data_IF_126960878340
#
_entry.id   IF_126960878340
#
_cell.length_a   1.000
_cell.length_b   1.000
_cell.length_c   1.000
_cell.angle_alpha   90.00
_cell.angle_beta   90.00
_cell.angle_gamma   90.00
#
_symmetry.space_group_name_H-M   'P 1'
#
loop_
_entity.id
_entity.type
_entity.pdbx_description
1 polymer ?
#
# COMPACT_ATOMS: atom_id res chain seq x y z
N UNK A 1 -9.00 -5.50 -27.27
CA UNK A 1 -8.90 -3.81 -26.01
C UNK A 1 -9.16 -4.95 -24.29
N UNK A 2 -9.93 -5.19 -24.39
CA UNK A 2 -9.73 -5.89 -22.78
C UNK A 2 -8.48 -6.75 -22.53
N UNK A 3 -9.21 -7.71 -23.29
CA UNK A 3 -8.06 -9.01 -23.16
C UNK A 3 -6.34 -8.49 -23.62
N UNK A 4 -6.02 -7.63 -24.38
CA UNK A 4 -4.74 -6.64 -24.64
C UNK A 4 -4.33 -6.28 -23.49
N UNK A 5 -5.41 -5.42 -22.99
CA UNK A 5 -4.92 -4.88 -21.51
C UNK A 5 -4.66 -5.67 -20.67
N UNK A 6 -5.60 -6.37 -20.09
CA UNK A 6 -5.11 -7.90 -18.99
C UNK A 6 -3.90 -8.53 -19.51
N UNK A 7 -3.64 -9.17 -20.93
CA UNK A 7 -2.01 -9.19 -20.91
C UNK A 7 -1.10 -8.32 -20.63
N UNK A 8 -1.03 -7.37 -20.85
CA UNK A 8 0.21 -5.90 -20.47
C UNK A 8 -0.03 -5.51 -19.27
N UNK A 9 -1.08 -5.78 -18.34
CA UNK A 9 -1.40 -5.46 -16.98
C UNK A 9 -1.45 -5.95 -15.44
N UNK A 10 -1.70 -7.59 -16.19
CA UNK A 10 -1.99 -8.78 -15.12
C UNK A 10 -0.75 -9.15 -13.84
N UNK A 11 -1.18 -9.09 -13.29
CA UNK A 11 -0.78 -9.36 -11.85
C UNK A 11 -1.04 -10.45 -11.65
N UNK A 12 0.30 -11.54 -11.52
CA UNK A 12 0.13 -12.59 -10.86
C UNK A 12 0.45 -13.42 -9.70
N UNK A 13 -0.32 -14.15 -8.90
CA UNK A 13 -0.22 -14.75 -7.55
C UNK A 13 -0.42 -16.05 -7.39
N UNK A 14 1.21 -16.90 -7.23
CA UNK A 14 0.86 -18.14 -6.93
C UNK A 14 0.30 -18.72 -5.56
N UNK A 15 -0.95 -18.63 -5.78
CA UNK A 15 -1.61 -18.48 -4.62
C UNK A 15 -3.01 -19.83 -4.60
N UNK A 16 -3.73 -20.56 -3.73
CA UNK A 16 -4.97 -20.85 -3.85
C UNK A 16 -6.03 -20.24 -3.60
N UNK A 17 -5.63 -18.83 -2.70
CA UNK A 17 -6.80 -17.76 -2.53
C UNK A 17 -7.27 -17.38 -3.47
N UNK A 18 -8.51 -17.74 -3.58
CA UNK A 18 -8.92 -17.29 -4.86
C UNK A 18 -9.43 -15.81 -4.84
N UNK A 19 -9.72 -15.06 -3.15
CA UNK A 19 -10.16 -13.86 -2.83
C UNK A 19 -8.80 -12.61 -3.12
N UNK A 20 -7.52 -13.34 -3.00
CA UNK A 20 -5.97 -13.19 -2.95
C UNK A 20 -6.38 -12.09 -4.74
N UNK A 21 -6.74 -13.79 -5.95
CA UNK A 21 -6.42 -12.77 -7.03
C UNK A 21 -7.57 -11.74 -7.52
N UNK A 22 -8.95 -12.25 -7.27
CA UNK A 22 -10.21 -11.44 -6.96
C UNK A 22 -9.86 -10.09 -7.17
N UNK A 23 -9.24 -9.56 -5.65
CA UNK A 23 -8.96 -8.14 -5.33
C UNK A 23 -7.91 -7.37 -5.93
N UNK A 24 -6.78 -8.33 -6.11
CA UNK A 24 -6.04 -7.40 -7.83
C UNK A 24 -6.08 -7.59 -8.89
N UNK A 25 -7.27 -8.04 -9.21
CA UNK A 25 -8.07 -7.87 -10.69
C UNK A 25 -8.93 -6.85 -10.55
N UNK A 26 -9.58 -7.15 -9.44
CA UNK A 26 -10.50 -5.58 -9.24
C UNK A 26 -9.93 -4.42 -8.86
N UNK A 27 -8.90 -4.58 -8.36
CA UNK A 27 -8.17 -2.96 -8.18
C UNK A 27 -7.22 -2.81 -10.01
N UNK A 28 -7.10 -3.89 -10.53
CA UNK A 28 -6.75 -3.26 -11.60
C UNK A 28 -7.64 -2.84 -12.44
N UNK A 29 -9.12 -3.27 -12.96
CA UNK A 29 -9.91 -3.22 -13.77
C UNK A 29 -10.54 -1.82 -12.67
N UNK A 30 -10.53 -1.61 -12.01
CA UNK A 30 -10.82 -0.21 -11.36
C UNK A 30 -10.54 1.23 -11.34
N UNK A 31 -8.55 0.91 -11.64
CA UNK A 31 -7.96 1.63 -11.68
C UNK A 31 -7.63 2.20 -13.19
N UNK A 32 -7.99 1.13 -13.94
CA UNK A 32 -8.42 1.38 -15.87
C UNK A 32 -9.40 2.13 -15.97
N UNK A 33 -10.32 2.26 -15.50
CA UNK A 33 -11.85 2.94 -15.76
C UNK A 33 -12.05 3.97 -15.05
N UNK A 34 -11.36 4.46 -13.80
CA UNK A 34 -11.45 5.43 -13.22
C UNK A 34 -11.28 6.98 -13.52
N UNK A 35 -10.13 6.71 -14.60
CA UNK A 35 -9.79 7.92 -15.51
C UNK A 35 -9.39 7.37 -16.97
N UNK A 36 -10.17 8.72 -17.90
CA UNK A 36 -9.64 8.22 -19.34
C UNK A 36 -7.55 7.99 -19.48
N UNK A 37 -7.38 7.15 -20.21
CA UNK A 37 -5.80 7.28 -19.60
C UNK A 37 -5.06 8.11 -20.67
N UNK A 38 -5.63 8.63 -21.63
CA UNK A 38 -4.95 9.47 -22.64
C UNK A 38 -5.43 11.17 -21.83
N UNK A 39 -6.09 11.37 -21.57
CA UNK A 39 -6.89 12.75 -20.36
C UNK A 39 -5.91 13.05 -19.32
N UNK A 40 -4.99 13.98 -19.54
CA UNK A 40 -3.65 14.59 -18.68
C UNK A 40 -4.50 15.49 -17.93
N UNK A 41 -5.68 15.52 -18.12
CA UNK A 41 -6.46 17.39 -17.45
C UNK A 41 -7.51 16.68 -16.19
N UNK A 42 -7.45 14.75 -15.78
CA UNK A 42 -8.47 14.33 -14.74
C UNK A 42 -7.05 13.65 -13.62
N UNK A 43 -7.63 14.12 -12.73
CA UNK A 43 -7.02 13.49 -11.47
C UNK A 43 -7.80 12.21 -11.09
N UNK A 44 -6.95 11.05 -10.08
CA UNK A 44 -7.40 9.92 -9.50
C UNK A 44 -8.71 10.74 -7.69
N UNK A 45 -9.85 10.93 -7.88
CA UNK A 45 -10.06 11.43 -6.95
C UNK A 45 -9.85 10.05 -5.66
N UNK A 46 -9.27 10.80 -4.34
CA UNK A 46 -9.27 9.73 -3.07
C UNK A 46 -10.31 8.44 -2.99
N UNK A 47 -11.40 9.33 -3.26
CA UNK A 47 -12.53 8.45 -3.12
C UNK A 47 -13.54 8.43 -4.22
N UNK A 48 -12.98 7.93 -5.41
CA UNK A 48 -14.01 8.71 -7.46
C UNK A 48 -15.11 9.67 -7.19
N UNK A 49 -15.91 9.78 -7.90
CA UNK A 49 -16.33 10.86 -8.13
C UNK A 49 -17.24 11.58 -7.22
N UNK A 50 -17.34 10.99 -5.75
CA UNK A 50 -18.95 11.72 -4.90
C UNK A 50 -18.54 11.81 -3.62
N UNK A 51 -17.54 11.74 -2.65
CA UNK A 51 -16.87 11.75 -1.61
C UNK A 51 -16.44 12.93 -0.84
N UNK A 52 -16.97 13.51 0.05
CA UNK A 52 -16.52 14.72 0.88
C UNK A 52 -15.68 13.68 2.32
N UNK A 53 -14.98 13.38 2.39
CA UNK A 53 -14.52 12.34 3.08
C UNK A 53 -13.67 12.39 4.67
N UNK A 54 -12.94 14.02 4.41
CA UNK A 54 -12.21 14.35 5.49
C UNK A 54 -13.03 15.20 6.63
N UNK A 55 -14.20 15.48 6.41
CA UNK A 55 -14.68 16.02 8.10
C UNK A 55 -13.99 16.62 9.06
N UNK A 56 -13.12 17.16 8.27
CA UNK A 56 -12.20 18.45 8.75
C UNK A 56 -11.44 18.04 10.01
N UNK A 57 -11.05 17.01 9.85
CA UNK A 57 -9.76 16.17 10.45
C UNK A 57 -8.52 17.28 10.39
N UNK A 58 -7.67 17.87 11.46
CA UNK A 58 -6.40 18.90 11.34
C UNK A 58 -5.48 17.82 12.42
N UNK A 59 -4.76 16.86 12.13
CA UNK A 59 -3.66 16.38 13.11
C UNK A 59 -2.65 16.68 13.60
N UNK A 60 -1.93 17.07 14.94
CA UNK A 60 -1.33 17.76 15.59
C UNK A 60 0.03 16.76 15.45
N UNK A 61 0.60 16.55 14.00
CA UNK A 61 1.71 15.99 14.36
C UNK A 61 2.87 16.90 13.78
N UNK A 62 2.67 18.00 14.92
CA UNK A 62 4.14 18.61 15.56
C UNK A 62 4.61 18.27 16.17
N UNK A 63 6.06 18.83 16.86
CA UNK A 63 6.53 18.52 18.39
C UNK A 63 5.68 17.93 19.93
N UNK A 64 4.87 18.33 19.53
CA UNK A 64 3.73 18.23 20.70
C UNK A 64 3.22 16.93 20.02
N UNK A 65 3.16 16.25 19.89
CA UNK A 65 2.45 15.07 19.76
C UNK A 65 2.73 13.88 20.88
N UNK A 66 4.12 14.16 20.93
CA UNK A 66 5.04 12.81 21.99
C UNK A 66 5.19 13.41 23.23
N UNK A 67 4.46 14.71 23.31
CA UNK A 67 3.48 15.15 25.03
C UNK A 67 2.59 15.05 25.31
N UNK A 68 1.58 14.23 24.75
CA UNK A 68 -0.06 13.71 24.36
C UNK A 68 0.17 12.65 25.24
N UNK A 69 -1.37 12.16 25.86
CA UNK A 69 -1.54 11.64 26.63
C UNK A 69 -1.50 9.90 25.80
N UNK A 70 -0.58 8.68 26.58
CA UNK A 70 -0.92 7.49 25.83
C UNK A 70 -2.27 7.06 26.05
N UNK A 71 -2.94 6.52 25.19
CA UNK A 71 -4.10 5.68 25.39
C UNK A 71 -4.19 4.48 24.55
N UNK A 72 -4.66 3.15 25.28
CA UNK A 72 -4.67 2.26 24.55
C UNK A 72 -5.99 2.11 23.64
N UNK A 73 -5.50 2.09 22.55
CA UNK A 73 -6.36 1.86 21.58
C UNK A 73 -6.68 0.73 20.79
N UNK A 74 -6.19 -0.41 21.82
CA UNK A 74 -6.27 -1.93 21.30
C UNK A 74 -7.57 -2.35 20.97
N UNK A 75 -8.72 -1.93 21.43
CA UNK A 75 -10.29 -2.15 21.96
C UNK A 75 -10.88 -1.54 20.09
N UNK A 76 -10.50 -0.87 19.71
CA UNK A 76 -11.00 0.28 18.37
C UNK A 76 -10.41 -0.22 17.13
N UNK A 77 -8.31 -0.31 17.41
CA UNK A 77 -7.96 -1.01 16.46
C UNK A 77 -7.96 -2.42 15.48
N UNK A 78 -8.52 -3.51 17.16
CA UNK A 78 -8.87 -4.63 16.60
C UNK A 78 -10.60 -4.61 16.49
N UNK A 79 -11.52 -3.78 16.43
CA UNK A 79 -12.78 -3.83 15.66
C UNK A 79 -12.79 -3.78 14.69
N UNK A 80 -14.02 -4.00 13.55
CA UNK A 80 -14.13 -3.92 12.36
C UNK A 80 -14.90 -2.21 12.34
N UNK A 81 -15.74 -1.62 13.11
CA UNK A 81 -16.28 -0.43 13.52
C UNK A 81 -15.46 0.90 12.87
N UNK A 82 -15.19 1.49 11.95
CA UNK A 82 -14.67 2.71 11.87
C UNK A 82 -15.10 3.46 12.28
N UNK A 83 -14.25 4.46 12.61
CA UNK A 83 -14.38 5.32 13.90
C UNK A 83 -14.93 5.19 15.11
N UNK A 84 -15.14 3.86 15.61
CA UNK A 84 -15.85 3.30 16.73
C UNK A 84 -15.24 3.94 17.86
N UNK A 85 -14.08 4.80 18.19
CA UNK A 85 -13.90 5.34 18.94
C UNK A 85 -14.51 6.36 19.79
N UNK A 86 -15.20 7.46 18.55
CA UNK A 86 -15.97 8.57 18.72
C UNK A 86 -17.56 7.78 19.58
N UNK A 87 -17.64 6.80 19.60
CA UNK A 87 -18.30 6.37 21.03
C UNK A 87 -18.42 6.59 21.98
N UNK A 88 -17.00 7.21 22.34
CA UNK A 88 -16.42 6.78 24.11
C UNK A 88 -15.92 8.25 24.53
N UNK A 89 -14.81 8.83 22.98
CA UNK A 89 -14.55 10.36 23.16
C UNK A 89 -15.06 11.09 21.84
N UNK A 90 -15.04 12.43 22.07
CA UNK A 90 -15.40 13.70 21.15
C UNK A 90 -14.00 13.65 20.91
N UNK A 91 -13.80 15.29 19.80
CA UNK A 91 -12.60 15.31 18.91
C UNK A 91 -11.71 15.78 20.83
N UNK A 92 -12.74 17.04 21.34
CA UNK A 92 -11.64 18.09 22.33
C UNK A 92 -11.14 16.41 22.57
N UNK A 93 -11.37 15.69 23.48
CA UNK A 93 -10.84 14.82 24.19
C UNK A 93 -9.66 13.89 23.51
N UNK A 94 -9.72 13.44 22.25
CA UNK A 94 -9.26 12.63 21.10
C UNK A 94 -7.67 13.67 20.79
N UNK A 95 -7.54 15.26 20.91
CA UNK A 95 -6.66 15.54 20.61
C UNK A 95 -5.51 15.89 21.88
N UNK A 96 -6.02 15.43 23.10
CA UNK A 96 -5.25 14.82 24.33
C UNK A 96 -4.35 14.29 24.06
N UNK A 97 -4.98 13.12 23.32
CA UNK A 97 -4.03 11.70 23.25
C UNK A 97 -2.95 11.39 22.14
N UNK A 98 -1.59 10.62 22.20
CA UNK A 98 -1.74 10.30 21.17
C UNK A 98 -2.32 9.02 19.94
N UNK A 99 -3.18 9.74 19.38
CA UNK A 99 -4.13 8.50 18.43
C UNK A 99 -3.88 9.27 17.24
N UNK A 100 -4.03 8.72 15.68
CA UNK A 100 -3.89 8.62 15.30
C UNK A 100 -4.67 7.82 14.19
N UNK A 101 -5.99 8.75 12.97
CA UNK A 101 -6.71 8.10 12.45
C UNK A 101 -5.82 7.01 11.38
N UNK A 102 -4.77 7.68 11.01
CA UNK A 102 -4.13 6.94 9.42
C UNK A 102 -2.37 6.93 9.46
N UNK A 103 -2.04 6.59 8.46
CA UNK A 103 -0.70 7.26 7.97
C UNK A 103 -0.41 8.70 8.11
N UNK A 104 0.39 9.01 8.74
CA UNK A 104 0.79 10.77 8.79
C UNK A 104 2.29 10.56 8.25
N UNK A 105 3.23 10.76 9.87
CA UNK A 105 4.50 10.20 9.76
C UNK A 105 4.64 9.08 9.25
N UNK A 106 4.41 7.74 8.81
CA UNK A 106 4.52 6.87 8.72
C UNK A 106 4.51 6.56 6.80
N UNK A 107 3.61 7.79 6.10
CA UNK A 107 3.55 8.06 4.71
C UNK A 107 4.89 9.05 4.44
N UNK A 108 5.25 9.89 5.38
CA UNK A 108 6.72 10.50 5.01
C UNK A 108 7.43 9.45 5.22
N UNK A 109 7.94 8.54 5.64
CA UNK A 109 8.71 7.35 6.21
C UNK A 109 9.09 6.56 4.53
N UNK A 110 7.50 6.30 4.15
CA UNK A 110 6.99 5.99 3.27
C UNK A 110 7.85 6.62 1.83
N UNK A 111 7.42 7.57 1.30
CA UNK A 111 7.49 8.74 0.04
C UNK A 111 9.18 8.96 0.26
N UNK A 112 9.40 9.63 1.48
CA UNK A 112 10.99 10.16 1.42
C UNK A 112 11.76 8.76 2.26
N UNK A 113 11.75 7.86 1.79
CA UNK A 113 12.96 6.85 2.33
C UNK A 113 14.63 7.31 2.49
N UNK A 114 14.76 7.76 1.39
CA UNK A 114 15.99 8.48 1.63
C UNK A 114 16.63 9.20 2.43
N UNK A 115 15.88 10.40 3.16
CA UNK A 115 16.02 11.15 3.97
C UNK A 115 16.32 10.53 5.52
N UNK A 116 15.99 9.10 5.40
CA UNK A 116 16.22 8.79 6.93
C UNK A 116 17.03 7.12 6.71
N UNK A 117 17.70 6.94 7.86
CA UNK A 117 18.06 6.02 7.71
C UNK A 117 16.88 4.86 8.18
N UNK A 118 17.10 3.37 7.72
CA UNK A 118 16.37 2.52 8.19
C UNK A 118 16.17 2.07 9.40
N UNK A 119 17.35 2.02 10.75
CA UNK A 119 16.73 1.73 11.85
C UNK A 119 15.95 3.19 12.42
N UNK A 120 16.04 4.38 12.07
CA UNK A 120 15.29 5.31 12.37
C UNK A 120 13.67 5.24 12.22
N UNK A 121 13.51 4.82 10.52
CA UNK A 121 12.17 4.74 9.80
C UNK A 121 11.61 3.47 10.84
N UNK A 122 12.53 2.27 11.35
CA UNK A 122 11.51 1.50 11.93
C UNK A 122 11.12 1.77 13.05
N UNK A 123 11.87 2.25 13.85
CA UNK A 123 11.73 2.45 15.04
C UNK A 123 10.28 3.66 15.25
N UNK A 124 10.59 4.29 14.45
CA UNK A 124 9.11 5.65 13.89
C UNK A 124 8.07 4.68 13.37
N UNK A 125 7.97 4.05 12.59
CA UNK A 125 6.91 2.75 12.10
C UNK A 125 6.61 2.08 13.14
N UNK A 126 7.64 1.19 14.47
CA UNK A 126 6.40 0.64 15.81
C UNK A 126 6.04 1.79 15.93
N UNK A 127 6.27 2.97 16.33
CA UNK A 127 5.85 3.70 17.48
C UNK A 127 4.66 4.57 17.09
N UNK A 128 4.25 5.04 15.94
CA UNK A 128 3.32 5.15 15.37
C UNK A 128 2.17 4.16 14.97
N UNK A 129 2.86 2.81 14.40
CA UNK A 129 1.70 1.93 13.96
C UNK A 129 1.03 1.51 15.31
N UNK A 130 1.92 1.58 16.57
CA UNK A 130 1.15 1.08 17.72
C UNK A 130 -0.20 2.06 18.34
N UNK A 131 -0.12 3.30 17.34
CA UNK A 131 -0.83 4.77 17.90
C UNK A 131 -1.88 4.85 16.40
N UNK A 132 -1.87 3.84 15.69
CA UNK A 132 -2.98 4.21 13.99
C UNK A 132 -4.17 3.41 14.62
N UNK A 133 -5.41 3.73 14.36
CA UNK A 133 -6.50 3.19 14.35
C UNK A 133 -6.90 2.29 12.74
N UNK A 134 -6.09 2.69 11.79
CA UNK A 134 -6.31 2.31 10.69
C UNK A 134 -7.72 2.52 10.11
N UNK A 135 -8.89 3.38 10.63
CA UNK A 135 -9.73 4.14 10.26
C UNK A 135 -9.83 4.44 8.84
N UNK A 136 -8.86 4.55 8.06
CA UNK A 136 -9.22 5.23 6.65
C UNK A 136 -8.65 4.15 5.93
N UNK A 137 -8.98 3.95 4.84
CA UNK A 137 -8.92 2.43 3.65
C UNK A 137 -7.42 2.29 3.16
N UNK A 138 -6.85 3.92 3.00
CA UNK A 138 -5.42 4.57 2.79
C UNK A 138 -4.18 4.35 3.91
N UNK A 139 -4.80 3.31 4.70
CA UNK A 139 -3.71 3.52 5.99
C UNK A 139 -3.46 1.99 6.30
N UNK A 140 -4.01 1.11 5.79
CA UNK A 140 -3.62 -0.20 5.60
C UNK A 140 -2.05 -1.30 4.41
N UNK A 141 -2.36 0.00 3.55
CA UNK A 141 -1.31 -0.29 2.39
C UNK A 141 -0.06 0.09 2.55
N UNK A 142 -0.11 1.46 3.17
CA UNK A 142 0.87 2.52 3.20
C UNK A 142 1.58 1.33 4.44
N UNK A 143 0.96 0.78 5.68
CA UNK A 143 1.76 0.21 6.68
C UNK A 143 2.06 -1.07 6.04
N UNK A 144 0.92 -2.11 5.41
CA UNK A 144 2.11 -3.26 5.01
C UNK A 144 2.41 -3.43 4.40
N UNK A 145 3.14 -2.37 2.81
CA UNK A 145 4.39 -1.94 2.73
C UNK A 145 5.25 -2.08 3.55
N UNK A 146 5.46 -1.01 3.92
CA UNK A 146 6.46 -0.57 5.53
C UNK A 146 6.74 -1.89 6.38
N UNK A 147 5.83 -2.76 6.56
CA UNK A 147 5.98 -3.89 7.82
C UNK A 147 6.22 -4.71 6.96
N UNK A 148 6.51 -4.95 5.42
CA UNK A 148 7.19 -5.97 5.13
C UNK A 148 8.53 -5.59 4.46
N UNK A 149 8.80 -4.48 4.92
CA UNK A 149 10.05 -3.70 4.46
C UNK A 149 11.09 -4.26 5.79
N UNK A 150 10.35 -3.90 6.90
CA UNK A 150 10.91 -4.12 8.34
C UNK A 150 11.08 -5.16 8.60
N UNK A 151 10.32 -6.30 7.99
CA UNK A 151 10.58 -7.80 8.15
C UNK A 151 9.10 -8.06 9.65
N UNK A 152 8.46 -6.84 9.29
CA UNK A 152 7.04 -7.17 10.43
C UNK A 152 5.83 -8.77 9.72
N UNK A 153 6.56 -9.64 8.63
CA UNK A 153 5.91 -10.70 7.89
C UNK A 153 4.13 -10.72 8.30
N UNK A 154 4.05 -11.19 9.60
CA UNK A 154 2.45 -11.35 9.92
C UNK A 154 1.85 -9.83 9.87
N UNK A 155 2.38 -8.94 10.07
CA UNK A 155 1.98 -7.59 10.42
C UNK A 155 1.33 -7.62 9.19
N UNK A 156 2.45 -7.46 8.31
CA UNK A 156 2.11 -7.06 6.74
C UNK A 156 1.27 -7.97 5.93
N UNK A 157 1.11 -9.35 5.95
CA UNK A 157 0.26 -10.03 5.42
C UNK A 157 -1.27 -9.61 5.82
N UNK A 158 -1.11 -9.33 7.68
CA UNK A 158 -2.70 -9.09 8.28
C UNK A 158 -2.83 -7.57 7.53
N UNK A 159 -2.43 -6.61 7.23
CA UNK A 159 -2.72 -5.30 7.03
C UNK A 159 -3.33 -5.57 5.34
N UNK A 160 -2.21 -6.11 4.63
CA UNK A 160 -2.63 -6.63 3.50
C UNK A 160 -3.95 -7.32 2.93
N UNK A 161 -4.43 -8.64 3.84
CA UNK A 161 -5.65 -8.85 3.88
C UNK A 161 -6.93 -7.73 4.13
N UNK A 162 -6.74 -7.33 5.18
CA UNK A 162 -7.58 -5.98 5.53
C UNK A 162 -7.45 -5.10 4.57
N UNK A 163 -6.39 -4.91 3.59
CA UNK A 163 -6.39 -3.45 2.65
C UNK A 163 -7.44 -3.92 1.40
N UNK A 164 -7.20 -5.14 0.79
CA UNK A 164 -8.04 -5.77 0.45
C UNK A 164 -9.72 -6.37 0.08
N UNK A 165 -9.79 -6.37 1.84
CA UNK A 165 -11.47 -6.72 2.51
C UNK A 165 -12.05 -5.37 2.03
N UNK A 166 -11.30 -4.10 2.31
CA UNK A 166 -12.15 -3.04 2.23
C UNK A 166 -13.29 -2.89 1.37
N UNK A 167 -13.36 -3.11 0.42
CA UNK A 167 -14.22 -2.57 -0.65
C UNK A 167 -15.00 -4.45 -1.09
N UNK A 168 -14.42 -5.08 -1.26
CA UNK A 168 -14.96 -6.99 -1.20
C UNK A 168 -14.71 -7.64 -0.04
N UNK A 169 -15.20 -7.08 1.06
CA UNK A 169 -14.97 -7.67 2.00
C UNK A 169 -16.51 -8.12 2.63
N UNK A 170 -16.29 -8.66 4.19
CA UNK A 170 -17.81 -9.07 4.52
C UNK A 170 -18.62 -7.64 4.81
N UNK A 171 -17.89 -6.43 5.07
CA UNK A 171 -18.53 -5.30 5.69
C UNK A 171 -19.22 -4.80 4.34
N UNK A 172 -20.57 -5.12 4.16
CA UNK A 172 -21.54 -4.98 2.86
C UNK A 172 -21.61 -3.21 2.81
N UNK A 173 -21.94 -2.55 3.27
CA UNK A 173 -22.09 -1.39 3.80
C UNK A 173 -20.76 -0.47 3.79
N UNK A 174 -19.32 -1.03 3.52
CA UNK A 174 -18.57 -0.09 3.31
C UNK A 174 -18.33 0.73 2.45
N UNK A 175 -18.66 0.12 0.86
CA UNK A 175 -19.34 0.61 -0.53
C UNK A 175 -20.16 1.23 -0.71
N UNK A 176 -21.32 1.35 0.47
CA UNK A 176 -22.48 2.18 -0.16
C UNK A 176 -22.11 3.68 -0.40
N UNK A 177 -21.60 4.39 -0.33
CA UNK A 177 -20.61 5.54 -1.03
C UNK A 177 -19.60 5.95 -2.20
N UNK A 178 -19.51 4.66 -2.60
CA UNK A 178 -18.56 4.01 -3.95
C UNK A 178 -17.43 3.64 -3.27
N UNK A 179 -16.64 2.90 -4.10
CA UNK A 179 -15.48 2.69 -4.15
C UNK A 179 -13.99 3.20 -3.41
N UNK A 180 -13.64 2.66 -2.95
CA UNK A 180 -12.49 3.61 -1.59
C UNK A 180 -10.78 3.42 -3.02
N UNK A 181 -11.15 4.36 -3.95
CA UNK A 181 -9.74 4.46 -4.87
C UNK A 181 -8.40 4.65 -4.80
N UNK A 182 -7.96 5.38 -3.70
CA UNK A 182 -7.04 5.50 -2.85
C UNK A 182 -7.02 4.32 -2.34
N UNK A 183 -7.53 3.31 -1.64
CA UNK A 183 -7.28 1.94 -1.60
C UNK A 183 -7.07 1.04 -2.50
N UNK A 184 -7.54 1.23 -3.93
CA UNK A 184 -7.96 0.45 -4.86
C UNK A 184 -6.02 0.43 -5.60
N UNK A 185 -5.21 1.78 -5.52
CA UNK A 185 -4.20 2.50 -5.70
C UNK A 185 -3.07 1.70 -4.71
N UNK A 186 -3.75 1.39 -3.66
CA UNK A 186 -2.66 0.56 -2.45
C UNK A 186 -2.56 -0.95 -2.23
N UNK A 187 -3.66 -1.14 -2.93
CA UNK A 187 -3.54 -2.58 -3.31
C UNK A 187 -2.68 -3.07 -4.00
N UNK A 188 -2.37 -2.15 -5.40
CA UNK A 188 -1.35 -2.35 -6.42
C UNK A 188 -0.19 -2.37 -5.78
N UNK A 189 0.02 -1.34 -5.08
CA UNK A 189 1.40 -0.59 -4.21
C UNK A 189 1.95 -1.80 -3.43
N UNK A 190 1.12 -2.44 -2.39
CA UNK A 190 1.10 -4.03 -1.50
C UNK A 190 1.71 -4.82 -2.82
N UNK A 191 1.25 -5.24 -3.77
CA UNK A 191 1.98 -6.09 -4.65
C UNK A 191 3.02 -5.67 -5.02
N UNK A 192 3.25 -4.60 -5.66
CA UNK A 192 4.80 -4.27 -6.32
C UNK A 192 5.55 -3.25 -5.50
N UNK A 193 5.26 -2.33 -5.20
CA UNK A 193 6.03 -2.18 -3.86
C UNK A 193 6.39 -2.27 -2.33
N UNK A 194 5.37 -3.08 -1.99
CA UNK A 194 5.47 -4.32 -0.98
C UNK A 194 6.25 -5.39 -0.93
N UNK A 195 5.48 -6.43 -1.59
CA UNK A 195 5.99 -7.67 -1.58
C UNK A 195 6.86 -8.03 -2.94
N UNK A 196 6.75 -7.05 -3.55
CA UNK A 196 7.49 -7.21 -5.11
C UNK A 196 8.71 -6.60 -4.54
N UNK A 197 8.77 -5.98 -3.61
CA UNK A 197 10.05 -5.04 -2.98
C UNK A 197 10.60 -3.62 -4.07
N UNK A 198 9.65 -3.43 -5.04
CA UNK A 198 10.39 -1.98 -6.28
C UNK A 198 10.28 -1.14 -5.55
N UNK A 199 11.40 -0.33 -5.26
CA UNK A 199 11.93 0.68 -5.15
C UNK A 199 12.52 1.68 -6.23
N UNK A 200 12.16 3.42 -6.11
CA UNK A 200 13.35 3.88 -6.63
C UNK A 200 13.84 5.03 -5.83
N UNK A 201 15.23 5.06 -5.78
CA UNK A 201 15.87 6.14 -5.65
C UNK A 201 16.85 6.82 -6.29
N UNK A 202 17.84 7.74 -5.96
CA UNK A 202 18.80 8.54 -6.91
C UNK A 202 19.85 7.59 -7.03
N UNK A 203 19.84 6.27 -6.93
CA UNK A 203 20.59 4.97 -7.73
C UNK A 203 20.13 4.74 -8.90
N UNK A 204 19.12 4.62 -8.62
CA UNK A 204 17.61 4.09 -10.01
C UNK A 204 16.63 3.12 -9.32
N UNK A 205 15.95 2.27 -10.29
CA UNK A 205 15.31 1.43 -10.06
C UNK A 205 15.70 0.52 -9.26
N UNK A 206 15.53 -0.59 -8.11
CA UNK A 206 15.70 -1.34 -6.85
C UNK A 206 14.84 -2.50 -7.26
N UNK A 207 15.02 -3.81 -7.13
CA UNK A 207 14.01 -5.24 -6.54
C UNK A 207 14.56 -5.71 -5.58
N UNK A 208 13.97 -5.62 -4.61
CA UNK A 208 14.47 -6.50 -3.11
C UNK A 208 13.26 -6.75 -2.38
N UNK A 209 12.34 -7.76 -3.00
CA UNK A 209 11.15 -8.84 -3.02
C UNK A 209 11.21 -9.43 -1.35
N UNK A 210 10.09 -9.56 -0.88
CA UNK A 210 10.18 -10.29 0.20
C UNK A 210 8.64 -11.35 -0.17
N UNK A 211 8.08 -12.09 -0.52
CA UNK A 211 6.90 -12.65 -0.58
C UNK A 211 6.72 -12.89 0.45
N UNK A 212 5.09 -13.12 1.20
CA UNK A 212 4.29 -13.41 2.36
C UNK A 212 4.63 -15.23 2.12
N UNK A 213 4.80 -15.87 2.97
CA UNK A 213 4.86 -17.46 3.16
C UNK A 213 3.75 -18.50 2.25
N UNK A 214 2.41 -17.61 2.22
CA UNK A 214 1.24 -18.16 1.23
C UNK A 214 1.18 -18.48 -0.18
N UNK A 215 2.71 -17.15 -0.51
CA UNK A 215 2.66 -17.33 -2.15
C UNK A 215 4.02 -18.02 -2.69
N UNK A 216 3.48 -18.89 -3.88
CA UNK A 216 4.94 -19.34 -4.26
C UNK A 216 5.06 -18.71 -5.62
N UNK A 217 5.05 -17.38 -5.84
CA UNK A 217 5.10 -16.47 -6.75
C UNK A 217 4.46 -15.18 -6.92
N UNK A 218 5.37 -14.28 -7.23
CA UNK A 218 4.37 -12.97 -7.66
C UNK A 218 4.82 -12.65 -9.00
N UNK A 219 3.96 -12.12 -10.00
CA UNK A 219 4.51 -11.69 -11.40
C UNK A 219 3.67 -10.53 -11.81
N UNK A 220 4.36 -9.42 -12.22
CA UNK A 220 3.75 -8.29 -12.27
C UNK A 220 4.69 -7.67 -13.68
N UNK A 221 4.00 -6.99 -14.32
CA UNK A 221 4.31 -5.96 -15.72
C UNK A 221 5.26 -4.16 -14.83
N UNK A 222 6.28 -3.95 -15.33
CA UNK A 222 6.72 -3.20 -14.83
C UNK A 222 7.21 -1.75 -15.83
N UNK A 223 6.97 -0.23 -15.99
CA UNK A 223 7.52 0.26 -16.89
C UNK A 223 8.81 1.24 -16.42
N UNK A 224 10.03 1.18 -16.76
CA UNK A 224 11.04 1.49 -16.58
C UNK A 224 11.68 2.66 -17.50
N UNK A 225 12.19 3.70 -17.76
CA UNK A 225 12.88 4.82 -18.65
C UNK A 225 11.94 4.26 -20.18
N UNK A 226 10.79 4.07 -20.28
CA UNK A 226 10.47 3.56 -21.48
C UNK A 226 10.86 2.30 -21.98
N UNK A 227 10.88 1.75 -21.10
CA UNK A 227 11.13 0.22 -21.39
C UNK A 227 9.99 -0.90 -20.33
N UNK A 228 9.22 -1.70 -21.20
CA UNK A 228 8.47 -2.53 -20.87
C UNK A 228 8.90 -3.65 -20.56
N UNK A 229 9.27 -4.25 -18.88
CA UNK A 229 9.57 -5.02 -18.10
C UNK A 229 8.69 -6.35 -17.69
N UNK A 230 8.60 -7.62 -17.67
CA UNK A 230 8.35 -8.47 -17.27
C UNK A 230 8.91 -8.88 -15.60
N UNK A 231 8.62 -8.37 -14.51
CA UNK A 231 9.29 -9.20 -13.35
C UNK A 231 8.25 -10.69 -12.93
N UNK A 232 9.03 -11.64 -12.37
CA UNK A 232 8.76 -12.53 -11.75
C UNK A 232 9.84 -12.69 -10.34
N UNK A 233 9.21 -13.34 -9.51
CA UNK A 233 9.60 -13.89 -8.12
C UNK A 233 8.84 -14.72 -7.78
N UNK A 234 9.92 -15.43 -7.54
CA UNK A 234 9.70 -17.12 -6.84
C UNK A 234 9.66 -17.04 -5.27
N UNK A 235 9.34 -17.91 -4.47
CA UNK A 235 8.87 -18.61 -2.81
C UNK A 235 10.18 -17.95 -2.37
N UNK A 236 11.32 -18.69 -2.86
CA UNK A 236 12.71 -18.11 -2.50
C UNK A 236 13.12 -16.73 -2.61
N UNK A 237 12.70 -15.82 -2.86
CA UNK A 237 12.55 -14.60 -3.38
C UNK A 237 13.97 -14.30 -4.56
N UNK A 238 14.11 -15.43 -5.35
CA UNK A 238 14.69 -15.35 -6.30
C UNK A 238 14.10 -14.74 -7.32
N UNK A 239 14.86 -13.64 -8.29
CA UNK A 239 14.02 -12.42 -8.97
C UNK A 239 14.65 -12.89 -10.56
N UNK A 240 13.45 -12.94 -11.61
CA UNK A 240 13.92 -12.55 -13.23
C UNK A 240 13.44 -11.44 -13.36
N UNK A 241 13.78 -11.23 -14.68
CA UNK A 241 13.43 -9.68 -14.79
C UNK A 241 13.45 -9.98 -16.75
N UNK A 242 12.22 -10.03 -17.72
CA UNK A 242 12.28 -9.82 -19.10
C UNK A 242 11.89 -8.79 -19.44
N UNK A 243 12.96 -8.56 -20.41
CA UNK A 243 12.49 -7.46 -21.39
C UNK A 243 11.83 -7.16 -22.34
N UNK A 244 10.93 -7.11 -22.14
CA UNK A 244 9.39 -6.71 -23.43
C UNK A 244 9.77 -6.42 -24.82
N UNK A 245 10.20 -4.61 -24.43
CA UNK A 245 10.20 -3.93 -25.15
C UNK A 245 10.74 -2.89 -24.52
N UNK A 246 11.15 -2.06 -25.56
CA UNK A 246 12.20 -0.82 -25.18
C UNK A 246 13.95 -0.70 -24.85
N UNK A 247 14.48 0.00 -24.73
CA UNK A 247 16.05 -0.11 -24.89
C UNK A 247 16.10 -0.80 -23.23
N UNK A 248 17.69 -1.24 -23.51
CA UNK A 248 18.02 -1.94 -21.84
C UNK A 248 18.23 -0.77 -21.01
N UNK A 249 18.37 -1.26 -19.88
CA UNK A 249 18.04 -0.81 -18.49
C UNK A 249 18.80 -1.44 -17.88
N UNK A 250 19.53 -0.48 -16.50
CA UNK A 250 19.92 -0.77 -15.58
C UNK A 250 18.95 -0.44 -14.05
N UNK A 251 19.17 -2.04 -13.61
CA UNK A 251 18.42 -2.12 -12.53
C UNK A 251 19.32 -2.73 -11.55
N UNK A 252 19.04 -2.44 -10.02
CA UNK A 252 19.66 -3.29 -9.25
C UNK A 252 18.53 -3.82 -8.57
N UNK A 253 19.21 -5.48 -8.45
CA UNK A 253 18.81 -6.87 -8.16
C UNK A 253 19.22 -7.13 -7.02
N UNK A 254 18.07 -6.95 -5.96
CA UNK A 254 18.88 -7.61 -3.98
C UNK A 254 20.21 -6.67 -3.94
N UNK A 255 20.48 -5.74 -4.41
CA UNK A 255 21.51 -4.98 -4.29
C UNK A 255 22.55 -4.82 -5.89
N UNK A 256 22.28 -6.15 -6.28
CA UNK A 256 23.20 -6.07 -7.27
C UNK A 256 22.91 -5.44 -8.70
N UNK A 257 23.74 -4.66 -9.14
CA UNK A 257 23.86 -3.88 -10.87
C UNK A 257 23.40 -4.67 -11.70
N UNK A 258 22.23 -5.08 -12.29
CA UNK A 258 22.10 -5.91 -13.59
C UNK A 258 21.70 -4.79 -14.63
N UNK A 259 21.85 -5.21 -15.78
CA UNK A 259 21.66 -4.42 -17.17
C UNK A 259 20.57 -5.78 -17.71
N UNK A 260 19.28 -5.27 -18.13
CA UNK A 260 18.56 -6.06 -19.10
C UNK A 260 18.21 -5.48 -20.19
N UNK A 261 18.69 -6.83 -21.24
CA UNK A 261 18.85 -6.37 -22.47
C UNK A 261 17.65 -6.45 -23.18
#
# INVERSE_FOLDING_TARGET
MWKEYLKKSEIIVGTDDKYVKTAINFALYHLRIMVKADDNRVGIGAKALSGEGYKGHSFRDTELFILLKKLDISKYKNSDEVLGIYNDYNTKQLNEYMVSKQSDTVMLLYLFRDLFDYETRKKNFVFYEDKTLHDSSLSKSTHAVLANEFKFEEMAYKLFKGAISVDLGPNMKSSDEGIHSASIGGIWAIYVLGFGGVNIDKNGLSINPRLPKEWSFLEFPLIYKGSSLRVRIEKDNKVSVEKLQGNSVEIYIKGEKQLIK
#
